data_IF_265325621001
#
_entry.id   IF_265325621001
#
_cell.length_a   1.000
_cell.length_b   1.000
_cell.length_c   1.000
_cell.angle_alpha   90.00
_cell.angle_beta   90.00
_cell.angle_gamma   90.00
#
_symmetry.space_group_name_H-M   'P 1'
#
loop_
_entity.id
_entity.type
_entity.pdbx_description
1 polymer ?
#
# COMPACT_ATOMS: atom_id res chain seq x y z
N UNK A 1 -4.24 -48.89 -6.88
CA UNK A 1 -4.62 -47.24 -5.70
C UNK A 1 -5.98 -46.99 -6.80
N UNK A 2 -6.76 -47.09 -6.50
CA UNK A 2 -8.28 -46.37 -6.59
C UNK A 2 -8.06 -44.60 -7.36
N UNK A 3 -7.69 -44.89 -8.49
CA UNK A 3 -7.91 -43.58 -8.78
C UNK A 3 -9.56 -42.66 -8.71
N UNK A 4 -9.46 -42.20 -7.18
CA UNK A 4 -10.54 -41.87 -6.70
C UNK A 4 -10.93 -40.59 -7.76
N UNK A 5 -12.02 -40.74 -9.23
CA UNK A 5 -12.48 -39.76 -9.84
C UNK A 5 -12.32 -38.55 -8.51
N UNK A 6 -11.81 -37.28 -8.44
CA UNK A 6 -12.50 -36.13 -7.95
C UNK A 6 -12.46 -34.66 -8.75
N UNK A 7 -13.20 -33.95 -8.13
CA UNK A 7 -13.75 -32.83 -8.71
C UNK A 7 -12.74 -31.40 -7.73
N UNK A 8 -12.58 -30.65 -8.88
CA UNK A 8 -12.36 -29.60 -8.17
C UNK A 8 -13.16 -28.24 -8.93
N UNK A 9 -14.17 -27.76 -7.40
CA UNK A 9 -15.22 -26.78 -7.71
C UNK A 9 -14.56 -25.40 -7.18
N UNK A 10 -14.45 -24.37 -7.90
CA UNK A 10 -14.48 -22.83 -7.59
C UNK A 10 -16.30 -22.66 -7.12
N UNK A 11 -16.76 -22.46 -5.55
CA UNK A 11 -17.78 -21.25 -5.68
C UNK A 11 -17.38 -19.78 -5.22
N UNK A 12 -18.39 -19.28 -5.85
CA UNK A 12 -18.66 -17.59 -5.88
C UNK A 12 -19.88 -16.86 -5.38
N UNK A 13 -19.84 -16.28 -4.18
CA UNK A 13 -20.80 -16.17 -3.25
C UNK A 13 -20.75 -14.36 -3.35
N UNK A 14 -22.26 -14.15 -3.67
CA UNK A 14 -21.99 -12.66 -3.30
C UNK A 14 -23.55 -12.55 -2.43
N UNK A 15 -23.46 -11.36 -2.00
CA UNK A 15 -24.91 -10.71 -1.54
C UNK A 15 -24.40 -9.89 -0.09
N UNK A 16 -25.93 -9.30 0.48
CA UNK A 16 -25.53 -8.32 1.72
C UNK A 16 -24.55 -9.21 3.19
N UNK A 17 -23.49 -8.75 3.38
CA UNK A 17 -22.78 -9.13 4.38
C UNK A 17 -23.69 -9.43 5.98
N UNK A 18 -23.56 -10.56 6.53
CA UNK A 18 -24.26 -10.61 7.44
C UNK A 18 -23.29 -11.62 8.92
N UNK A 19 -23.18 -11.74 9.85
CA UNK A 19 -22.60 -12.91 10.69
C UNK A 19 -22.76 -13.76 10.38
N UNK A 20 -22.49 -15.12 10.38
CA UNK A 20 -22.59 -16.37 10.53
C UNK A 20 -22.79 -17.08 8.73
N UNK A 21 -22.76 -16.15 7.77
CA UNK A 21 -23.24 -16.47 6.39
C UNK A 21 -21.88 -17.62 5.97
N UNK A 22 -20.46 -17.00 5.97
CA UNK A 22 -19.31 -17.99 5.86
C UNK A 22 -19.36 -19.26 7.02
N UNK A 23 -19.58 -19.83 8.01
CA UNK A 23 -19.95 -20.49 8.68
C UNK A 23 -21.03 -21.06 8.09
N UNK A 24 -22.61 -20.92 7.38
CA UNK A 24 -23.45 -21.73 6.88
C UNK A 24 -22.85 -22.03 5.90
N UNK A 25 -21.95 -21.53 5.35
CA UNK A 25 -21.42 -22.17 4.12
C UNK A 25 -20.53 -23.40 4.28
N UNK A 26 -19.85 -22.98 4.91
CA UNK A 26 -18.69 -23.93 5.25
C UNK A 26 -19.06 -25.34 6.38
N UNK A 27 -20.19 -24.91 7.13
CA UNK A 27 -20.65 -26.01 7.70
C UNK A 27 -21.45 -27.18 6.70
N UNK A 28 -21.83 -26.88 5.64
CA UNK A 28 -22.43 -27.32 4.60
C UNK A 28 -21.26 -28.47 4.00
N UNK A 29 -19.93 -27.85 3.47
CA UNK A 29 -18.84 -28.80 3.24
C UNK A 29 -18.39 -29.47 4.15
N UNK A 30 -18.43 -29.24 5.66
CA UNK A 30 -18.14 -29.69 6.58
C UNK A 30 -19.05 -31.34 7.04
N UNK A 31 -20.25 -30.98 6.04
CA UNK A 31 -20.56 -32.56 6.22
C UNK A 31 -20.32 -33.89 5.18
N UNK A 32 -19.47 -33.61 4.41
CA UNK A 32 -19.12 -34.01 3.34
C UNK A 32 -17.02 -34.37 3.64
N UNK A 33 -16.63 -35.16 2.83
CA UNK A 33 -14.94 -35.48 2.42
C UNK A 33 -14.55 -34.41 1.76
N UNK A 34 -14.06 -33.47 2.14
CA UNK A 34 -13.70 -32.33 1.26
C UNK A 34 -12.82 -31.96 1.94
N UNK A 35 -11.38 -31.31 0.71
CA UNK A 35 -10.49 -30.23 0.53
C UNK A 35 -10.72 -29.03 0.79
N UNK A 36 -10.38 -28.10 1.00
CA UNK A 36 -10.58 -26.48 0.93
C UNK A 36 -9.23 -26.62 0.10
N UNK A 37 -9.37 -26.32 -0.65
CA UNK A 37 -7.39 -25.62 -1.74
C UNK A 37 -7.15 -23.97 -1.55
N UNK A 38 -8.32 -23.20 -1.47
CA UNK A 38 -8.40 -21.96 -1.28
C UNK A 38 -9.55 -21.38 -0.65
N UNK A 39 -9.50 -20.21 0.04
CA UNK A 39 -10.89 -19.15 -0.01
C UNK A 39 -10.34 -17.64 0.54
N UNK A 40 -11.06 -17.14 0.31
CA UNK A 40 -10.77 -15.93 0.13
C UNK A 40 -11.92 -14.52 0.19
N UNK A 41 -12.19 -13.83 0.80
CA UNK A 41 -13.48 -13.31 1.20
C UNK A 41 -12.88 -11.56 1.09
N UNK A 42 -13.87 -10.61 0.17
CA UNK A 42 -13.72 -9.76 0.35
C UNK A 42 -15.04 -8.31 1.07
N UNK A 43 -14.83 -7.67 1.46
CA UNK A 43 -16.24 -6.73 1.67
C UNK A 43 -16.16 -4.94 1.13
N UNK A 44 -16.98 -4.87 0.73
CA UNK A 44 -17.15 -3.47 -0.06
C UNK A 44 -18.66 -2.55 0.28
N UNK A 45 -18.43 -2.03 1.31
CA UNK A 45 -19.48 -1.46 1.80
C UNK A 45 -20.52 -2.51 3.17
N UNK A 46 -21.37 -3.10 2.44
CA UNK A 46 -22.30 -3.98 2.77
C UNK A 46 -23.02 -5.07 2.13
N UNK A 47 -21.53 -5.25 1.05
CA UNK A 47 -21.76 -6.82 -0.15
C UNK A 47 -20.77 -7.15 0.26
N UNK A 48 -20.80 -8.49 0.79
CA UNK A 48 -19.70 -9.84 0.90
C UNK A 48 -19.43 -10.67 -0.90
N UNK A 49 -18.09 -11.06 -0.79
CA UNK A 49 -17.56 -11.41 -2.08
C UNK A 49 -17.19 -12.76 -1.66
N UNK A 50 -17.46 -14.00 -1.13
CA UNK A 50 -16.48 -14.66 -1.15
C UNK A 50 -16.41 -16.09 -2.11
N UNK A 51 -14.84 -16.06 -2.51
CA UNK A 51 -14.49 -17.57 -3.17
C UNK A 51 -14.35 -18.36 -2.32
N UNK A 52 -14.68 -20.13 -2.74
CA UNK A 52 -14.09 -21.07 -1.91
C UNK A 52 -13.77 -21.78 -2.84
N UNK A 53 -12.14 -22.48 -3.48
CA UNK A 53 -12.14 -23.50 -3.91
C UNK A 53 -12.05 -25.01 -3.03
N UNK A 54 -12.78 -25.94 -3.89
CA UNK A 54 -12.24 -27.27 -2.98
C UNK A 54 -12.30 -28.32 -3.78
N UNK A 55 -11.86 -29.49 -3.21
CA UNK A 55 -11.82 -30.64 -4.29
C UNK A 55 -12.62 -31.64 -3.26
N UNK A 56 -13.61 -32.37 -3.73
CA UNK A 56 -14.68 -33.48 -3.22
C UNK A 56 -14.66 -34.84 -3.88
N UNK A 57 -15.51 -35.88 -3.61
CA UNK A 57 -15.52 -36.66 -4.58
C UNK A 57 -16.56 -36.30 -5.85
N UNK A 58 -16.86 -37.15 -7.34
CA UNK A 58 -17.36 -36.68 -8.31
C UNK A 58 -18.95 -37.17 -7.46
N UNK A 59 -18.68 -38.45 -6.95
CA UNK A 59 -20.46 -39.13 -6.17
C UNK A 59 -20.70 -38.07 -5.53
N UNK A 60 -20.40 -36.97 -4.85
CA UNK A 60 -20.78 -35.91 -3.53
C UNK A 60 -20.83 -34.57 -4.19
N UNK A 61 -20.24 -34.59 -5.33
CA UNK A 61 -20.30 -32.85 -6.05
C UNK A 61 -20.99 -32.46 -6.11
N UNK A 62 -22.31 -33.65 -6.62
CA UNK A 62 -23.60 -32.85 -7.24
C UNK A 62 -24.80 -32.49 -5.97
N UNK A 63 -24.83 -33.44 -4.91
CA UNK A 63 -25.27 -33.24 -3.66
C UNK A 63 -24.67 -31.71 -2.92
N UNK A 64 -23.48 -31.87 -2.79
CA UNK A 64 -23.01 -30.16 -2.08
C UNK A 64 -23.32 -29.32 -2.69
N UNK A 65 -23.31 -28.97 -4.38
CA UNK A 65 -24.21 -28.08 -5.32
C UNK A 65 -25.41 -27.80 -4.73
N UNK A 66 -25.72 -28.91 -4.85
CA UNK A 66 -27.33 -28.81 -4.64
C UNK A 66 -27.87 -27.91 -3.00
N UNK A 67 -27.09 -28.60 -1.95
CA UNK A 67 -27.31 -27.58 -0.79
C UNK A 67 -27.15 -26.64 -0.49
N UNK A 68 -25.83 -26.21 -1.37
CA UNK A 68 -25.11 -25.00 -1.32
C UNK A 68 -26.44 -24.24 -1.68
N UNK A 69 -27.32 -24.59 -3.11
CA UNK A 69 -27.74 -24.04 -3.49
C UNK A 69 -29.30 -23.42 -3.11
N UNK A 70 -29.53 -24.52 -2.20
CA UNK A 70 -30.71 -23.89 -1.16
C UNK A 70 -30.08 -23.53 -0.30
N UNK A 71 -29.51 -23.68 0.72
CA UNK A 71 -28.84 -22.39 1.58
C UNK A 71 -28.61 -21.17 1.18
N UNK A 72 -28.08 -20.93 0.04
CA UNK A 72 -28.01 -19.42 -0.92
C UNK A 72 -29.17 -19.24 -0.83
N UNK A 73 -30.16 -19.73 -1.46
CA UNK A 73 -31.35 -18.74 -1.49
C UNK A 73 -32.27 -19.00 -0.25
N UNK A 74 -32.01 -19.67 0.91
CA UNK A 74 -32.38 -19.32 1.82
C UNK A 74 -32.24 -18.06 2.54
N UNK A 75 -30.23 -17.75 2.36
CA UNK A 75 -29.98 -16.67 2.88
C UNK A 75 -29.96 -15.81 2.07
N UNK A 76 -30.62 -15.39 1.22
CA UNK A 76 -31.09 -14.47 0.01
C UNK A 76 -29.76 -13.97 -0.56
N UNK A 77 -28.74 -14.57 -0.91
CA UNK A 77 -27.18 -14.40 -1.39
C UNK A 77 -27.31 -15.22 -2.79
N UNK A 78 -26.47 -14.70 -3.53
CA UNK A 78 -25.91 -14.95 -5.36
C UNK A 78 -24.96 -16.40 -5.06
N UNK A 79 -25.16 -17.50 -5.37
CA UNK A 79 -24.43 -18.58 -5.42
C UNK A 79 -23.52 -18.90 -6.86
N UNK A 80 -22.55 -19.35 -7.41
CA UNK A 80 -22.11 -19.68 -8.71
C UNK A 80 -20.92 -20.76 -8.52
N UNK A 81 -21.25 -21.34 -9.75
CA UNK A 81 -20.18 -22.43 -9.03
C UNK A 81 -19.22 -22.87 -10.49
N UNK A 82 -18.16 -23.32 -10.42
CA UNK A 82 -16.68 -23.11 -11.29
C UNK A 82 -16.25 -24.44 -11.11
N UNK A 83 -16.44 -25.64 -11.95
CA UNK A 83 -15.89 -26.60 -12.05
C UNK A 83 -14.52 -25.94 -12.64
N UNK A 84 -13.18 -26.59 -12.30
CA UNK A 84 -12.33 -26.42 -12.61
C UNK A 84 -11.12 -27.32 -13.32
N UNK A 85 -10.31 -27.73 -14.06
CA UNK A 85 -9.83 -28.91 -14.48
C UNK A 85 -8.32 -28.66 -14.10
N UNK A 86 -7.98 -29.60 -13.53
CA UNK A 86 -6.70 -30.28 -13.46
C UNK A 86 -5.49 -29.44 -13.58
N UNK A 87 -5.84 -29.02 -15.18
CA UNK A 87 -4.72 -28.00 -15.54
C UNK A 87 -4.79 -26.95 -15.91
N UNK A 88 -5.70 -26.00 -15.19
CA UNK A 88 -5.83 -25.15 -14.74
C UNK A 88 -5.69 -24.71 -13.23
N UNK A 89 -6.00 -26.02 -12.63
CA UNK A 89 -5.36 -25.61 -10.87
C UNK A 89 -3.83 -25.62 -11.18
N UNK A 90 -3.24 -26.47 -11.63
CA UNK A 90 -1.46 -27.05 -11.87
C UNK A 90 -0.64 -25.66 -12.38
N UNK A 91 -1.69 -24.97 -13.49
CA UNK A 91 -0.91 -23.70 -13.88
C UNK A 91 -1.37 -23.09 -12.85
N UNK A 92 -2.35 -22.64 -12.16
CA UNK A 92 -2.87 -21.42 -11.45
C UNK A 92 -1.53 -21.84 -9.86
N UNK A 93 -1.35 -22.93 -9.65
CA UNK A 93 -0.50 -22.94 -8.72
C UNK A 93 0.85 -23.07 -8.82
N UNK A 94 1.14 -23.39 -10.56
CA UNK A 94 2.79 -22.92 -10.71
C UNK A 94 3.23 -21.17 -10.54
N UNK A 95 2.19 -20.22 -10.74
CA UNK A 95 2.23 -18.99 -10.63
C UNK A 95 2.84 -18.69 -9.24
N UNK A 96 2.91 -19.87 -8.26
CA UNK A 96 3.48 -19.09 -6.88
C UNK A 96 4.44 -18.91 -6.86
N UNK A 97 5.10 -18.47 -5.98
CA UNK A 97 6.66 -18.49 -6.40
C UNK A 97 7.25 -17.16 -6.86
N UNK A 98 6.35 -16.41 -7.68
CA UNK A 98 6.54 -15.44 -8.38
C UNK A 98 6.94 -13.83 -7.34
N UNK A 99 7.68 -12.99 -7.95
CA UNK A 99 8.05 -11.40 -7.24
C UNK A 99 6.49 -11.18 -7.14
N UNK A 100 6.76 -10.31 -5.88
CA UNK A 100 5.12 -9.62 -5.00
C UNK A 100 6.01 -8.38 -5.13
N UNK A 101 5.31 -7.29 -5.16
CA UNK A 101 5.48 -5.66 -5.03
C UNK A 101 4.07 -5.37 -4.53
N UNK A 102 4.39 -4.40 -3.77
CA UNK A 102 3.04 -3.35 -3.10
C UNK A 102 3.91 -2.30 -4.11
N UNK A 103 1.80 -1.51 -4.48
CA UNK A 103 1.99 -0.46 -5.18
C UNK A 103 1.10 0.65 -4.17
N UNK A 104 1.72 1.45 -3.23
CA UNK A 104 0.88 2.51 -2.43
C UNK A 104 0.31 4.07 -3.38
N UNK A 105 -0.45 4.10 -3.38
CA UNK A 105 -0.89 5.46 -3.75
C UNK A 105 -1.35 6.30 -2.76
N UNK A 106 -0.82 7.45 -2.78
CA UNK A 106 -1.28 8.56 -1.72
C UNK A 106 -1.59 9.84 -2.01
N UNK A 107 -2.62 10.31 -1.58
CA UNK A 107 -3.46 11.51 -2.10
C UNK A 107 -4.68 12.42 -1.01
N UNK A 108 -4.48 13.65 -1.13
CA UNK A 108 -6.06 13.84 -0.78
C UNK A 108 -7.15 13.65 -0.82
N UNK A 109 -7.28 12.95 -2.22
CA UNK A 109 -8.10 12.10 -2.79
C UNK A 109 -8.03 10.98 -3.76
N UNK A 110 -9.06 10.00 -3.71
CA UNK A 110 -8.80 9.08 -4.66
C UNK A 110 -9.58 9.39 -6.11
N UNK A 111 -8.84 9.54 -6.62
CA UNK A 111 -9.56 9.91 -8.40
C UNK A 111 -9.83 8.58 -9.20
N UNK A 112 -10.76 7.96 -9.95
CA UNK A 112 -10.63 6.81 -11.17
C UNK A 112 -9.58 7.25 -12.45
N UNK A 113 -9.30 8.49 -11.93
CA UNK A 113 -7.65 8.86 -13.27
C UNK A 113 -6.43 8.09 -12.32
N UNK A 114 -6.61 8.86 -11.33
CA UNK A 114 -4.94 8.06 -10.51
C UNK A 114 -5.10 6.45 -10.42
N UNK A 115 -5.79 5.70 -10.05
CA UNK A 115 -6.53 4.58 -10.30
C UNK A 115 -6.11 3.64 -11.76
N UNK A 116 -6.78 4.50 -12.40
CA UNK A 116 -6.88 4.18 -14.12
C UNK A 116 -5.16 4.08 -14.74
N UNK A 117 -4.90 5.52 -14.45
CA UNK A 117 -3.32 5.86 -14.91
C UNK A 117 -2.89 4.62 -14.09
N UNK A 118 -2.18 4.35 -12.80
CA UNK A 118 -1.23 3.27 -12.12
C UNK A 118 -1.44 1.86 -12.40
N UNK A 119 -3.22 1.58 -13.41
CA UNK A 119 -3.48 0.18 -13.09
C UNK A 119 -2.35 -0.26 -14.41
N UNK A 120 -2.52 0.94 -15.45
CA UNK A 120 -2.39 0.82 -16.64
C UNK A 120 -1.05 0.50 -17.33
N UNK A 121 -0.08 1.28 -16.26
CA UNK A 121 1.41 1.43 -15.98
C UNK A 121 1.80 -0.03 -15.44
N UNK A 122 1.21 -0.40 -14.66
CA UNK A 122 1.62 -2.18 -14.15
C UNK A 122 0.78 -2.94 -15.28
N UNK A 123 -0.02 -2.66 -15.74
CA UNK A 123 -0.34 -3.77 -17.04
C UNK A 123 0.43 -3.45 -18.25
N UNK A 124 0.93 -2.75 -18.28
CA UNK A 124 1.92 -2.57 -19.57
C UNK A 124 3.30 -3.06 -19.41
N UNK A 125 3.71 -3.01 -17.98
CA UNK A 125 5.00 -4.13 -17.42
C UNK A 125 4.86 -5.58 -16.97
N UNK A 126 3.50 -5.90 -17.44
CA UNK A 126 3.27 -7.32 -17.54
C UNK A 126 2.88 -7.98 -15.96
N UNK A 127 2.41 -7.04 -15.49
CA UNK A 127 2.03 -7.09 -13.83
C UNK A 127 0.90 -6.96 -13.57
N UNK A 128 0.62 -8.23 -12.76
CA UNK A 128 -0.83 -8.76 -12.35
C UNK A 128 -1.19 -7.63 -10.95
N UNK A 129 -1.97 -7.38 -10.59
CA UNK A 129 -3.02 -6.39 -9.45
C UNK A 129 -3.96 -8.20 -9.06
N UNK A 130 -3.35 -8.46 -7.37
CA UNK A 130 -3.85 -9.51 -6.70
C UNK A 130 -4.89 -9.14 -5.99
N UNK A 131 -4.54 -7.81 -5.68
CA UNK A 131 -5.69 -7.39 -4.27
C UNK A 131 -5.35 -5.82 -4.17
N UNK A 132 -6.48 -5.06 -4.21
CA UNK A 132 -6.57 -3.70 -3.87
C UNK A 132 -6.90 -3.19 -2.20
N UNK A 133 -6.48 -2.97 -1.39
CA UNK A 133 -7.06 -2.54 -0.20
C UNK A 133 -7.01 -1.00 -0.24
N UNK A 134 -8.10 -0.01 0.61
CA UNK A 134 -8.15 1.17 0.97
C UNK A 134 -7.71 1.28 2.51
N UNK A 135 -6.28 1.74 2.87
CA UNK A 135 -5.53 1.51 3.73
C UNK A 135 -6.17 3.21 4.83
N UNK A 136 -7.01 3.89 4.67
CA UNK A 136 -7.45 5.03 5.46
C UNK A 136 -9.01 4.68 5.12
N UNK A 137 -9.53 5.52 6.70
CA UNK A 137 -10.92 5.71 7.21
C UNK A 137 -12.02 5.62 5.97
N UNK A 138 -12.85 5.36 5.94
CA UNK A 138 -14.39 6.13 4.87
C UNK A 138 -14.36 7.42 5.61
N UNK A 139 -14.98 8.24 4.70
CA UNK A 139 -15.26 9.59 5.45
C UNK A 139 -16.56 10.02 5.14
N UNK A 140 -17.56 10.56 6.04
CA UNK A 140 -18.82 11.16 5.77
C UNK A 140 -18.55 12.10 4.62
N UNK A 141 -19.87 11.99 3.87
CA UNK A 141 -20.24 12.59 2.84
C UNK A 141 -20.84 14.18 3.07
N UNK A 142 -21.23 14.96 4.06
CA UNK A 142 -21.16 16.05 5.01
C UNK A 142 -20.17 16.33 5.51
N UNK A 143 -18.64 15.94 5.74
CA UNK A 143 -17.60 16.64 6.04
C UNK A 143 -17.11 17.45 4.55
N UNK A 144 -17.69 18.14 4.88
CA UNK A 144 -16.82 19.27 3.35
C UNK A 144 -15.55 20.00 3.95
N UNK A 145 -15.09 19.82 5.39
CA UNK A 145 -13.78 20.52 5.91
C UNK A 145 -12.66 19.64 6.55
N UNK A 146 -13.10 18.05 6.34
CA UNK A 146 -11.62 17.31 6.65
C UNK A 146 -10.40 16.98 5.68
N UNK A 147 -9.42 17.64 6.05
CA UNK A 147 -8.54 17.23 5.12
C UNK A 147 -8.30 15.74 5.12
N UNK A 148 -9.27 15.33 3.52
CA UNK A 148 -8.97 14.00 3.07
C UNK A 148 -8.13 13.35 3.11
N UNK A 149 -7.54 12.32 3.47
CA UNK A 149 -6.25 11.62 3.04
C UNK A 149 -6.58 10.43 2.33
N UNK A 150 -6.05 10.16 1.23
CA UNK A 150 -6.65 8.73 0.80
C UNK A 150 -5.24 7.37 0.60
N UNK A 151 -5.38 7.15 1.23
CA UNK A 151 -4.33 5.74 0.67
C UNK A 151 -5.02 4.24 0.35
N UNK A 152 -4.55 3.88 -0.76
CA UNK A 152 -4.28 2.91 -1.10
C UNK A 152 -3.71 2.06 -1.51
N UNK A 153 -3.67 1.02 -1.19
CA UNK A 153 -2.61 -0.60 -1.78
C UNK A 153 -2.90 -1.39 -2.83
N UNK A 154 -2.00 -1.77 -3.42
CA UNK A 154 -1.87 -2.88 -4.51
C UNK A 154 -1.33 -3.92 -4.02
N UNK A 155 -1.54 -4.92 -4.18
CA UNK A 155 -0.74 -6.11 -3.78
C UNK A 155 -0.24 -6.59 -5.92
N UNK A 156 1.03 -6.90 -6.11
CA UNK A 156 0.97 -6.56 -7.53
C UNK A 156 2.06 -7.81 -7.70
N UNK A 157 1.69 -8.84 -8.45
CA UNK A 157 2.57 -9.96 -8.59
C UNK A 157 3.03 -10.11 -10.10
N UNK A 158 4.50 -10.28 -10.12
CA UNK A 158 4.95 -10.79 -11.35
C UNK A 158 6.72 -10.07 -11.51
N UNK A 159 7.40 -10.21 -13.02
CA UNK A 159 8.36 -9.95 -12.91
C UNK A 159 7.94 -8.14 -13.99
N UNK A 160 8.39 -7.21 -13.50
CA UNK A 160 8.11 -6.09 -14.35
C UNK A 160 8.93 -5.87 -15.68
N UNK A 161 8.97 -5.67 -17.09
CA UNK A 161 9.60 -5.45 -17.89
C UNK A 161 10.84 -5.27 -18.00
N UNK A 162 10.53 -3.58 -17.14
CA UNK A 162 11.55 -2.71 -16.79
C UNK A 162 11.13 -2.00 -15.48
N UNK A 163 11.95 -2.27 -14.62
CA UNK A 163 11.76 -1.50 -13.60
C UNK A 163 11.70 -0.26 -13.08
N UNK A 164 12.56 0.44 -14.43
CA UNK A 164 13.10 2.08 -14.36
C UNK A 164 11.82 2.79 -14.87
N UNK A 165 11.87 2.15 -16.22
CA UNK A 165 10.91 2.95 -17.06
C UNK A 165 9.13 2.96 -16.22
N UNK A 166 9.16 2.07 -15.10
CA UNK A 166 7.82 1.98 -14.28
C UNK A 166 7.97 2.96 -13.57
N UNK A 167 9.49 2.59 -12.77
CA UNK A 167 9.31 4.51 -11.83
C UNK A 167 8.75 5.27 -12.53
N UNK A 168 9.67 5.73 -13.96
CA UNK A 168 9.53 6.98 -14.11
C UNK A 168 8.02 7.02 -14.74
N UNK A 169 7.16 6.31 -14.95
CA UNK A 169 5.41 6.57 -15.69
C UNK A 169 4.69 6.63 -14.39
N UNK A 170 5.24 6.18 -12.95
CA UNK A 170 5.19 6.35 -12.18
C UNK A 170 4.93 7.63 -11.37
N UNK A 171 6.53 8.15 -11.43
CA UNK A 171 6.93 9.80 -11.51
C UNK A 171 6.34 10.92 -11.91
N UNK A 172 5.84 10.32 -13.43
CA UNK A 172 5.00 11.37 -14.00
C UNK A 172 3.50 11.41 -13.71
N UNK A 173 3.31 10.22 -13.55
CA UNK A 173 1.54 10.25 -12.89
C UNK A 173 1.69 11.12 -11.84
N UNK A 174 2.31 10.84 -10.69
CA UNK A 174 2.54 11.38 -9.43
C UNK A 174 2.31 12.93 -9.87
N UNK A 175 3.46 13.18 -10.47
CA UNK A 175 3.11 14.72 -10.91
C UNK A 175 2.09 15.36 -11.70
N UNK A 176 1.44 14.67 -12.24
CA UNK A 176 0.60 15.06 -13.04
C UNK A 176 -1.04 15.38 -12.01
N UNK A 177 -0.80 14.52 -11.62
CA UNK A 177 -2.64 13.79 -10.55
C UNK A 177 -2.61 14.71 -9.41
N UNK A 178 -1.24 14.82 -8.88
CA UNK A 178 -0.93 15.46 -7.51
C UNK A 178 -1.75 14.52 -6.52
N UNK A 179 -0.58 13.31 -6.29
CA UNK A 179 -0.34 11.84 -5.68
C UNK A 179 1.12 11.61 -5.40
N UNK A 180 1.15 11.28 -4.57
CA UNK A 180 2.18 10.17 -3.87
C UNK A 180 2.45 8.91 -4.27
N UNK A 181 3.83 8.11 -4.62
CA UNK A 181 3.71 7.08 -4.88
C UNK A 181 4.50 6.01 -3.97
N UNK A 182 4.74 5.12 -3.52
CA UNK A 182 5.63 3.85 -3.14
C UNK A 182 5.50 2.69 -3.85
N UNK A 183 6.27 2.56 -4.81
CA UNK A 183 6.82 1.02 -5.13
C UNK A 183 7.88 0.04 -5.01
N UNK A 184 7.59 -0.87 -4.04
CA UNK A 184 8.42 -1.68 -3.30
C UNK A 184 8.05 -3.16 -3.21
N UNK A 185 9.61 -4.02 -3.39
CA UNK A 185 9.26 -5.15 -3.27
C UNK A 185 8.76 -5.84 -2.13
N UNK A 186 7.78 -6.80 -2.38
CA UNK A 186 7.15 -6.96 -0.92
C UNK A 186 7.64 -8.32 -0.57
N UNK A 187 8.94 -8.14 0.41
CA UNK A 187 9.42 -9.17 0.96
C UNK A 187 9.10 -9.21 2.44
N UNK A 188 9.63 -10.50 3.32
CA UNK A 188 9.19 -10.74 4.42
C UNK A 188 9.91 -9.86 5.57
N UNK A 189 10.99 -8.94 5.43
CA UNK A 189 11.95 -7.97 5.40
C UNK A 189 11.08 -7.05 5.97
N UNK A 190 10.33 -6.51 4.83
CA UNK A 190 9.58 -5.48 5.00
C UNK A 190 8.78 -5.31 6.17
N UNK A 191 8.36 -6.57 6.54
CA UNK A 191 7.21 -6.11 7.47
C UNK A 191 8.26 -6.41 9.48
N UNK A 192 9.10 -6.57 9.33
CA UNK A 192 9.85 -7.10 10.16
C UNK A 192 11.25 -5.48 10.60
N UNK A 193 11.15 -4.85 9.63
CA UNK A 193 11.60 -3.60 10.23
C UNK A 193 11.02 -2.30 11.54
N UNK A 194 12.16 -2.12 12.41
CA UNK A 194 11.68 -1.80 13.78
C UNK A 194 12.48 -0.08 14.01
N UNK A 195 13.43 0.09 13.26
CA UNK A 195 14.02 1.47 12.99
C UNK A 195 13.63 2.08 11.63
N UNK A 196 13.19 3.15 12.11
CA UNK A 196 13.17 3.94 10.97
C UNK A 196 14.11 5.66 11.02
N UNK A 197 14.84 6.03 10.38
CA UNK A 197 15.61 7.14 10.71
C UNK A 197 14.86 8.26 9.80
N UNK A 198 14.78 9.18 10.35
CA UNK A 198 14.17 10.39 9.21
C UNK A 198 15.36 11.49 8.78
N UNK A 199 15.50 11.91 7.58
CA UNK A 199 16.11 13.23 7.61
C UNK A 199 15.79 14.30 8.54
N UNK A 200 16.12 15.81 8.79
CA UNK A 200 15.09 16.31 9.52
C UNK A 200 15.06 17.77 8.52
N UNK A 201 15.80 18.55 7.79
CA UNK A 201 15.70 19.40 7.03
C UNK A 201 14.77 19.33 5.67
N UNK A 202 13.88 19.75 5.85
CA UNK A 202 12.89 19.51 4.68
C UNK A 202 11.94 19.04 4.34
N UNK A 203 12.11 17.96 5.83
CA UNK A 203 11.54 16.72 6.15
C UNK A 203 10.56 16.36 7.36
N UNK A 204 11.07 16.72 8.15
CA UNK A 204 10.54 16.65 9.52
C UNK A 204 10.25 18.41 10.13
N UNK A 205 10.84 18.74 9.52
CA UNK A 205 10.79 20.46 9.67
C UNK A 205 10.70 20.99 8.20
N UNK A 206 10.07 22.37 7.87
CA UNK A 206 9.77 22.71 6.56
C UNK A 206 10.37 23.80 6.08
N UNK A 207 11.68 23.88 7.06
CA UNK A 207 12.92 24.35 6.56
C UNK A 207 14.79 24.37 6.39
N UNK A 208 15.50 24.32 6.24
CA UNK A 208 16.86 24.28 6.45
C UNK A 208 17.47 25.21 7.44
N UNK A 209 17.32 24.17 8.72
CA UNK A 209 18.24 25.18 10.01
C UNK A 209 19.65 26.09 9.36
N UNK A 210 20.50 25.77 8.66
CA UNK A 210 21.00 26.73 8.04
C UNK A 210 21.06 27.65 7.77
N UNK A 211 20.20 28.04 7.02
CA UNK A 211 19.02 28.69 6.06
C UNK A 211 18.86 30.04 7.40
N UNK A 212 18.14 29.15 8.47
CA UNK A 212 17.38 30.34 9.60
C UNK A 212 18.70 30.98 10.43
N UNK A 213 19.65 30.01 10.21
CA UNK A 213 20.91 30.51 11.10
C UNK A 213 21.74 31.91 10.19
N UNK A 214 21.66 31.53 8.95
CA UNK A 214 21.76 32.76 7.84
C UNK A 214 20.95 34.09 7.88
N UNK A 215 19.87 33.44 7.94
CA UNK A 215 18.68 34.86 8.61
C UNK A 215 19.27 35.51 9.11
N UNK A 216 19.03 34.86 10.69
CA UNK A 216 19.63 35.78 12.10
C UNK A 216 21.28 36.14 12.33
N UNK A 217 21.69 35.60 11.16
CA UNK A 217 23.06 36.14 11.16
C UNK A 217 23.09 37.48 9.98
N UNK A 218 22.75 37.69 9.41
CA UNK A 218 22.16 38.88 8.30
C UNK A 218 23.14 38.03 6.71
N UNK A 219 23.52 37.33 6.99
CA UNK A 219 23.75 36.36 5.85
C UNK A 219 23.15 35.72 4.63
N UNK A 220 21.90 35.82 4.80
CA UNK A 220 21.06 34.74 4.30
C UNK A 220 21.43 34.54 2.47
N UNK A 221 21.98 35.86 1.76
CA UNK A 221 21.46 36.09 0.65
C UNK A 221 23.32 34.99 0.31
N UNK A 222 24.29 35.52 1.05
CA UNK A 222 25.86 34.45 0.76
C UNK A 222 25.35 33.27 1.04
N UNK A 223 24.94 32.50 1.64
CA UNK A 223 24.02 31.32 2.12
C UNK A 223 23.51 30.75 0.68
N UNK A 224 22.59 31.43 0.37
CA UNK A 224 22.14 30.95 -0.75
C UNK A 224 22.34 31.07 -1.93
N UNK A 225 23.45 31.90 -2.09
CA UNK A 225 24.64 31.71 -3.56
C UNK A 225 25.42 30.46 -3.22
N UNK A 226 26.48 30.35 -2.40
CA UNK A 226 26.77 29.09 -1.84
C UNK A 226 25.64 27.96 -2.47
N UNK A 227 24.80 28.06 -1.69
CA UNK A 227 23.97 26.40 -1.92
C UNK A 227 23.94 26.45 -3.41
N UNK A 228 23.54 27.38 -4.15
CA UNK A 228 23.38 27.29 -5.29
C UNK A 228 24.11 26.90 -6.70
N UNK A 229 25.13 27.43 -6.10
CA UNK A 229 26.61 26.90 -6.14
C UNK A 229 26.64 25.59 -6.53
N UNK A 230 26.34 24.77 -4.99
CA UNK A 230 27.00 23.29 -5.18
C UNK A 230 25.71 22.52 -5.49
N UNK A 231 24.33 22.75 -5.93
CA UNK A 231 23.40 22.29 -6.68
C UNK A 231 23.76 22.56 -8.00
N UNK A 232 24.91 23.72 -8.44
CA UNK A 232 24.94 23.37 -10.05
C UNK A 232 26.48 22.31 -10.12
N UNK A 233 26.62 22.01 -9.29
CA UNK A 233 27.80 21.00 -9.49
C UNK A 233 29.60 21.79 -9.45
N UNK A 234 29.55 23.23 -9.27
CA UNK A 234 30.55 23.79 -9.24
C UNK A 234 31.48 23.83 -8.12
N UNK A 235 30.73 23.35 -6.92
CA UNK A 235 31.69 22.91 -5.37
C UNK A 235 31.04 21.89 -5.04
N UNK A 236 31.95 20.93 -4.06
CA UNK A 236 31.32 19.89 -3.67
C UNK A 236 30.36 19.90 -2.23
N UNK A 237 29.71 19.22 -1.32
CA UNK A 237 29.00 19.19 -0.40
C UNK A 237 30.02 19.80 0.89
N UNK A 238 31.40 19.42 0.58
CA UNK A 238 32.31 19.12 1.93
C UNK A 238 32.63 20.91 2.19
N UNK A 239 33.00 21.28 0.62
CA UNK A 239 33.37 22.76 0.56
C UNK A 239 32.43 23.71 0.80
N UNK A 240 30.75 23.33 0.45
CA UNK A 240 29.87 24.34 0.05
C UNK A 240 29.80 24.60 2.55
N UNK A 241 29.11 23.08 2.39
CA UNK A 241 29.49 23.21 4.10
C UNK A 241 30.40 24.32 5.09
N UNK A 242 31.32 24.15 4.43
CA UNK A 242 32.62 24.65 4.80
C UNK A 242 32.32 26.53 4.86
N UNK A 243 32.17 26.67 3.56
CA UNK A 243 32.29 28.20 2.98
C UNK A 243 30.54 28.88 4.10
N UNK A 244 29.70 27.93 3.82
CA UNK A 244 28.39 28.61 4.50
C UNK A 244 28.44 28.44 5.82
N UNK A 245 29.17 27.52 6.81
CA UNK A 245 29.50 27.55 8.31
C UNK A 245 30.14 28.56 8.63
N UNK A 246 31.34 28.96 7.78
CA UNK A 246 32.35 29.67 8.20
C UNK A 246 31.61 31.49 8.05
N UNK A 247 30.27 31.76 7.34
CA UNK A 247 29.94 32.82 7.14
C UNK A 247 28.99 33.06 8.83
N UNK A 248 28.73 32.00 9.57
CA UNK A 248 27.87 32.20 10.63
C UNK A 248 28.93 32.23 11.41
N UNK A 249 30.21 32.26 11.73
CA UNK A 249 30.96 33.15 12.44
C UNK A 249 30.74 34.42 13.42
N UNK A 250 30.60 34.23 14.75
CA UNK A 250 30.03 35.26 16.04
C UNK A 250 28.89 35.42 15.56
N UNK A 251 28.37 34.56 15.60
CA UNK A 251 27.02 34.03 15.87
C UNK A 251 26.60 33.89 17.16
N UNK A 252 25.41 34.62 17.51
CA UNK A 252 25.69 34.36 19.70
C UNK A 252 24.91 32.77 19.81
N UNK A 253 24.76 31.85 20.38
CA UNK A 253 24.47 30.38 20.61
C UNK A 253 22.99 30.51 20.81
N UNK A 254 22.83 31.57 22.02
CA UNK A 254 21.32 31.89 22.14
C UNK A 254 20.25 31.63 21.18
N UNK A 255 20.86 32.17 19.87
CA UNK A 255 19.89 32.52 18.64
C UNK A 255 19.46 30.81 18.06
N UNK A 256 20.13 29.64 18.69
CA UNK A 256 19.62 28.52 17.69
C UNK A 256 18.70 27.97 19.06
N UNK A 257 18.70 28.38 20.55
CA UNK A 257 17.27 28.20 20.92
C UNK A 257 16.22 28.86 21.05
N UNK A 258 16.06 29.71 20.27
CA UNK A 258 15.19 30.93 19.22
C UNK A 258 14.62 30.13 18.76
N UNK A 259 15.76 29.65 17.37
CA UNK A 259 15.30 28.85 16.39
C UNK A 259 14.35 27.52 16.33
N UNK A 260 15.40 26.53 17.48
CA UNK A 260 14.46 25.65 17.89
C UNK A 260 13.09 25.52 18.40
N UNK A 261 13.20 26.42 19.28
CA UNK A 261 11.39 26.60 19.83
C UNK A 261 10.48 27.36 18.68
N UNK A 262 11.02 27.53 16.98
CA UNK A 262 9.91 28.27 16.63
C UNK A 262 10.04 27.62 15.35
N UNK A 263 10.48 26.23 15.23
CA UNK A 263 10.64 25.29 13.98
C UNK A 263 9.77 25.55 13.35
N UNK A 264 9.44 25.43 11.90
CA UNK A 264 8.05 24.89 11.55
C UNK A 264 8.29 23.25 11.59
N UNK A 265 7.09 22.61 12.20
CA UNK A 265 6.96 21.15 11.96
C UNK A 265 6.15 20.86 10.95
N UNK A 266 6.81 19.85 9.87
CA UNK A 266 6.22 19.64 8.86
C UNK A 266 4.75 18.72 9.55
N UNK A 267 3.53 19.05 8.52
CA UNK A 267 2.52 18.67 8.97
C UNK A 267 2.05 17.49 9.14
N UNK A 268 1.80 16.75 10.44
CA UNK A 268 1.32 15.31 10.86
C UNK A 268 2.73 14.95 11.63
N UNK A 269 3.67 15.16 11.42
CA UNK A 269 4.65 14.46 12.24
C UNK A 269 4.85 14.32 13.41
N UNK A 270 4.08 15.37 14.42
CA UNK A 270 3.85 14.95 15.71
C UNK A 270 3.19 13.42 15.58
N UNK A 271 1.87 13.46 15.11
CA UNK A 271 0.98 12.07 14.87
C UNK A 271 1.57 11.26 14.34
N UNK A 272 2.45 11.10 13.71
CA UNK A 272 3.26 9.74 13.32
C UNK A 272 4.30 9.38 13.85
N UNK A 273 5.16 10.55 14.90
CA UNK A 273 6.34 10.19 15.76
C UNK A 273 5.60 9.69 16.83
N UNK A 274 4.16 9.55 17.28
CA UNK A 274 3.40 9.08 17.99
C UNK A 274 2.88 7.79 17.75
N UNK A 275 2.36 7.28 17.02
CA UNK A 275 2.13 6.32 16.22
C UNK A 275 2.91 4.99 16.06
N UNK A 276 4.09 5.73 15.39
CA UNK A 276 5.52 4.82 15.47
C UNK A 276 6.25 4.51 16.62
N UNK A 277 6.06 5.71 18.21
CA UNK A 277 6.80 4.78 19.31
C UNK A 277 5.39 3.80 19.67
N UNK A 278 4.06 3.94 19.37
CA UNK A 278 3.36 3.16 19.80
C UNK A 278 3.18 1.74 19.60
N UNK A 279 3.44 1.77 18.31
CA UNK A 279 3.62 0.54 17.40
C UNK A 279 5.09 -0.20 17.51
N UNK A 280 6.32 0.40 18.63
CA UNK A 280 7.24 -0.06 19.30
C UNK A 280 8.58 -0.02 17.76
N UNK A 281 8.63 0.97 17.47
CA UNK A 281 9.57 1.45 16.07
C UNK A 281 10.56 2.58 16.98
N UNK A 282 11.39 2.03 16.93
CA UNK A 282 12.81 2.70 16.96
C UNK A 282 12.73 4.10 16.20
N UNK A 283 13.51 5.28 16.68
CA UNK A 283 13.31 6.20 15.90
C UNK A 283 14.53 6.96 15.90
N UNK A 284 15.30 7.00 14.88
CA UNK A 284 16.47 7.79 14.89
C UNK A 284 16.09 9.46 13.95
N UNK A 285 17.27 10.51 13.90
CA UNK A 285 16.77 11.36 13.16
C UNK A 285 18.67 11.62 12.57
#
# INVERSE_FOLDING_TARGET
MDKTNTELVLIRISGLDRPGLTASITDILSGYDVDIMDIGQADIHSTLSLGILFKCSEQDSGNIMKNLLFKASELGINIRFYPISREEYEEWVSMQGKNRYILTLLGRKLTAQQIAGATKILANQGLNIDAIRRLTGRVPLDEQKARVRACIEFSVRGTPRNIDELQGELMRLSSTLEMDFSFQKDTMYRRMRRLICFDMDSTLIETEVIDELAKRAGVGEQVQEITERAMRGEIDFRESFKERVALLKGLDESVMKDIAENLPITEGVERLMYVLKRYGYKIAI
#
